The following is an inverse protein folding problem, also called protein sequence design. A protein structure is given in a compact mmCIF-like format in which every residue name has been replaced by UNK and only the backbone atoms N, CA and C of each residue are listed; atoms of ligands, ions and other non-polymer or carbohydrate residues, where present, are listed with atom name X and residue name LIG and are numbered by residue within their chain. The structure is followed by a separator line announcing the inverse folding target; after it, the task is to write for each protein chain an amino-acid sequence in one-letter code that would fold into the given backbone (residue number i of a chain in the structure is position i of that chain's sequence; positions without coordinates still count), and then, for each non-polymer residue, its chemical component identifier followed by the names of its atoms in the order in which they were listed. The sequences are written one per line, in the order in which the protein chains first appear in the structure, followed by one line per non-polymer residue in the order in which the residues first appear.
data_IF_637485886710
#
_entry.id   IF_637485886710
#
_cell.length_a   1.000
_cell.length_b   1.000
_cell.length_c   1.000
_cell.angle_alpha   90.00
_cell.angle_beta   90.00
_cell.angle_gamma   90.00
#
_symmetry.space_group_name_H-M   'P 1'
#
loop_
_entity.id
_entity.type
_entity.pdbx_description
1 polymer ?
#
# COMPACT_ATOMS: atom_id res chain seq x y z
N UNK A 1 54.17 40.87 10.61
CA UNK A 1 53.71 41.31 12.06
C UNK A 1 52.29 39.87 12.05
N UNK A 2 52.91 39.20 12.88
CA UNK A 2 51.79 37.96 13.54
C UNK A 2 51.38 37.01 12.45
N UNK A 3 51.62 36.29 12.15
CA UNK A 3 51.97 34.93 12.81
C UNK A 3 50.68 33.70 12.12
N UNK A 4 50.73 32.93 11.65
CA UNK A 4 51.43 31.86 11.02
C UNK A 4 51.43 30.43 11.85
N UNK A 5 50.90 28.97 11.29
CA UNK A 5 51.46 27.70 12.27
C UNK A 5 50.07 27.00 12.12
N UNK A 6 49.42 25.70 12.16
CA UNK A 6 50.03 24.78 11.57
C UNK A 6 49.35 23.67 11.26
N UNK A 7 48.81 23.23 10.03
CA UNK A 7 49.18 21.50 9.83
C UNK A 7 48.87 20.75 10.90
N UNK A 8 48.19 19.62 10.26
CA UNK A 8 47.79 18.44 10.48
C UNK A 8 47.76 17.30 11.91
N UNK A 9 46.84 16.53 11.95
CA UNK A 9 47.18 14.97 12.00
C UNK A 9 45.91 14.33 12.17
N UNK A 10 46.30 13.04 11.59
CA UNK A 10 45.08 11.70 11.09
C UNK A 10 45.05 10.90 12.68
N UNK A 11 44.10 9.98 12.63
CA UNK A 11 44.41 8.84 13.27
C UNK A 11 43.35 8.62 14.87
N UNK A 12 42.61 7.99 14.83
CA UNK A 12 42.55 6.53 15.13
C UNK A 12 42.57 5.72 16.90
N UNK A 13 41.82 4.95 17.40
CA UNK A 13 40.72 4.47 18.19
C UNK A 13 41.21 4.06 19.86
N UNK A 14 40.25 4.22 20.61
CA UNK A 14 40.82 3.91 21.83
C UNK A 14 39.49 2.73 22.72
N UNK A 15 39.70 1.29 23.15
CA UNK A 15 39.23 0.63 23.94
C UNK A 15 40.62 -0.05 25.01
N UNK A 16 39.66 -1.06 25.54
CA UNK A 16 39.84 -0.47 26.91
C UNK A 16 40.71 -0.90 28.32
N UNK A 17 41.02 -0.50 29.07
CA UNK A 17 41.64 -1.18 30.47
C UNK A 17 40.62 -1.19 31.54
N UNK A 18 41.02 -2.24 32.29
CA UNK A 18 39.97 -2.92 33.49
C UNK A 18 40.72 -2.59 34.90
N UNK A 19 40.57 -2.59 36.06
CA UNK A 19 40.15 -3.59 37.38
C UNK A 19 39.99 -2.81 38.56
N UNK A 20 39.83 -3.13 39.94
CA UNK A 20 39.27 -4.09 40.11
C UNK A 20 38.18 -4.11 41.18
N UNK A 21 37.13 -5.57 41.36
CA UNK A 21 36.51 -5.90 42.16
C UNK A 21 36.79 -5.09 43.60
N UNK A 22 35.44 -5.01 44.87
CA UNK A 22 35.40 -5.42 46.06
C UNK A 22 34.10 -5.85 46.06
N UNK A 23 34.07 -6.74 47.10
CA UNK A 23 32.41 -7.85 47.37
C UNK A 23 32.14 -7.09 48.35
N UNK A 24 30.64 -6.34 49.04
CA UNK A 24 30.53 -7.02 50.62
C UNK A 24 28.69 -7.22 50.64
N UNK A 25 29.06 -8.51 50.69
CA UNK A 25 27.44 -9.71 51.33
C UNK A 25 26.16 -8.79 52.03
N UNK A 26 25.30 -8.56 51.67
CA UNK A 26 24.14 -8.57 52.74
C UNK A 26 22.98 -9.62 52.00
N UNK A 27 22.33 -9.62 53.05
CA UNK A 27 21.65 -10.46 53.26
C UNK A 27 19.68 -10.47 52.81
N UNK A 28 19.10 -11.83 52.55
CA UNK A 28 17.87 -11.85 51.86
C UNK A 28 16.87 -12.13 53.40
N UNK A 29 15.63 -11.46 53.56
CA UNK A 29 14.78 -12.28 54.38
C UNK A 29 13.56 -12.62 53.81
N UNK A 30 12.83 -13.88 54.46
CA UNK A 30 11.67 -14.91 53.64
C UNK A 30 10.70 -13.68 54.37
N UNK A 31 9.25 -13.88 53.32
CA UNK A 31 7.68 -13.66 53.68
C UNK A 31 6.96 -14.13 54.00
N UNK A 32 6.65 -14.12 55.35
CA UNK A 32 5.35 -14.92 56.08
C UNK A 32 4.16 -14.13 55.77
N UNK A 33 3.01 -14.97 55.66
CA UNK A 33 1.33 -14.44 55.37
C UNK A 33 0.85 -13.33 56.20
N UNK A 34 -0.51 -12.74 55.86
CA UNK A 34 -1.58 -13.70 55.29
C UNK A 34 -3.00 -12.06 55.83
N UNK A 35 -3.79 -12.55 55.02
CA UNK A 35 -5.46 -11.71 54.48
C UNK A 35 -5.94 -11.86 53.43
N UNK A 36 -6.66 -12.40 52.90
CA UNK A 36 -8.26 -13.06 53.01
C UNK A 36 -9.43 -11.13 53.25
N UNK A 37 -9.79 -11.27 52.16
CA UNK A 37 -11.51 -11.79 51.28
C UNK A 37 -11.91 -10.96 50.46
N UNK A 38 -13.10 -11.36 49.98
CA UNK A 38 -13.99 -12.93 49.14
C UNK A 38 -14.73 -11.69 48.35
N UNK A 39 -14.99 -12.80 46.75
CA UNK A 39 -15.77 -12.54 46.12
C UNK A 39 -16.81 -14.13 46.15
N UNK A 40 -18.08 -13.23 45.24
CA UNK A 40 -19.23 -13.71 45.51
C UNK A 40 -19.09 -14.48 43.88
N UNK A 41 -20.48 -15.57 43.97
CA UNK A 41 -20.73 -16.63 42.88
C UNK A 41 -21.67 -16.34 42.44
N UNK A 42 -22.19 -16.55 40.63
CA UNK A 42 -22.94 -16.61 40.33
C UNK A 42 -23.63 -18.13 40.16
N UNK A 43 -25.07 -18.64 39.95
CA UNK A 43 -25.77 -19.06 40.47
C UNK A 43 -26.05 -20.44 39.14
N UNK A 44 -25.39 -21.98 39.52
CA UNK A 44 -26.32 -23.17 38.49
C UNK A 44 -27.64 -22.96 37.95
N UNK A 45 -28.03 -22.77 37.05
CA UNK A 45 -29.21 -23.88 36.39
C UNK A 45 -28.69 -25.08 35.56
N UNK A 46 -29.11 -26.29 36.04
CA UNK A 46 -29.31 -27.43 36.01
C UNK A 46 -30.13 -27.69 34.78
N UNK A 47 -29.84 -27.98 33.57
CA UNK A 47 -31.16 -29.00 32.22
C UNK A 47 -30.30 -30.40 32.43
N UNK A 48 -31.19 -31.35 32.83
CA UNK A 48 -30.98 -32.88 32.36
C UNK A 48 -31.37 -32.98 31.23
N UNK A 49 -30.30 -33.49 30.47
CA UNK A 49 -31.17 -34.18 29.33
C UNK A 49 -30.24 -35.81 29.16
N UNK A 50 -31.50 -36.59 29.66
CA UNK A 50 -30.78 -38.02 29.49
C UNK A 50 -30.68 -38.66 28.00
N UNK A 51 -29.68 -39.25 27.55
CA UNK A 51 -29.46 -40.04 26.44
C UNK A 51 -28.99 -41.35 26.38
N UNK A 52 -29.17 -42.32 26.35
CA UNK A 52 -28.92 -43.61 26.25
C UNK A 52 -27.48 -43.97 26.40
N UNK A 53 -26.56 -44.46 27.04
CA UNK A 53 -25.27 -45.04 26.46
C UNK A 53 -25.37 -45.96 25.87
N UNK A 54 -24.64 -45.95 24.76
CA UNK A 54 -24.51 -47.20 23.15
C UNK A 54 -22.91 -47.17 23.34
N UNK A 55 -22.47 -48.72 23.47
CA UNK A 55 -21.44 -48.74 23.85
C UNK A 55 -20.52 -48.96 22.36
N UNK A 56 -19.83 -48.12 21.94
CA UNK A 56 -18.62 -47.61 20.74
C UNK A 56 -17.52 -47.82 21.88
N UNK A 57 -16.40 -48.83 21.06
CA UNK A 57 -15.03 -48.70 21.57
C UNK A 57 -14.54 -47.64 20.53
N UNK A 58 -13.88 -46.55 21.33
CA UNK A 58 -13.45 -45.72 20.84
C UNK A 58 -11.53 -45.78 20.91
N UNK A 59 -11.31 -46.58 19.54
CA UNK A 59 -9.71 -46.38 19.04
C UNK A 59 -9.90 -44.76 18.56
N UNK A 60 -9.46 -43.94 19.08
CA UNK A 60 -9.51 -43.03 18.02
C UNK A 60 -8.29 -41.98 19.11
N UNK A 61 -6.97 -42.73 18.24
CA UNK A 61 -5.75 -41.79 18.93
C UNK A 61 -5.49 -40.74 17.61
N UNK A 62 -6.44 -39.48 17.56
CA UNK A 62 -6.38 -38.41 17.49
C UNK A 62 -5.36 -37.58 17.46
N UNK A 63 -3.90 -37.97 17.75
CA UNK A 63 -2.75 -36.65 18.21
C UNK A 63 -2.93 -35.50 17.20
N UNK A 64 -3.24 -34.45 17.97
CA UNK A 64 -3.54 -33.24 16.39
C UNK A 64 -1.64 -33.24 16.00
N UNK A 65 -1.96 -33.06 14.92
CA UNK A 65 -0.98 -33.06 14.07
C UNK A 65 -0.96 -31.11 13.88
N UNK A 66 0.23 -30.90 15.10
CA UNK A 66 0.51 -29.47 15.40
C UNK A 66 1.30 -29.24 14.21
N UNK A 67 0.68 -28.71 12.84
CA UNK A 67 0.78 -28.14 12.19
C UNK A 67 1.29 -26.74 12.72
N UNK A 68 2.69 -26.70 13.13
CA UNK A 68 3.43 -25.20 13.23
C UNK A 68 3.40 -25.08 11.67
N UNK A 69 2.57 -24.05 11.05
CA UNK A 69 3.69 -23.20 9.86
C UNK A 69 4.11 -22.71 10.15
N UNK A 70 5.34 -22.95 9.77
CA UNK A 70 6.61 -21.64 10.26
C UNK A 70 6.50 -20.52 9.10
N UNK A 71 5.54 -19.50 9.96
CA UNK A 71 4.93 -18.33 8.86
C UNK A 71 6.26 -18.06 8.89
N UNK A 72 7.59 -18.26 7.34
CA UNK A 72 8.66 -17.38 7.29
C UNK A 72 8.36 -16.00 7.09
N UNK A 73 8.41 -15.51 8.16
CA UNK A 73 8.47 -13.86 8.52
C UNK A 73 9.00 -13.28 6.81
N UNK A 74 8.34 -12.26 6.08
CA UNK A 74 8.85 -11.81 5.08
C UNK A 74 9.88 -10.77 5.95
N UNK A 75 11.39 -10.81 5.29
CA UNK A 75 12.30 -10.17 5.34
C UNK A 75 13.10 -9.48 4.23
N UNK A 76 12.70 -8.04 4.33
CA UNK A 76 13.08 -6.95 3.43
C UNK A 76 14.24 -6.31 3.98
N UNK A 77 15.13 -5.73 2.81
CA UNK A 77 16.52 -5.04 3.05
C UNK A 77 15.95 -3.59 2.75
N UNK A 78 16.35 -2.56 2.83
CA UNK A 78 15.71 -1.42 2.44
C UNK A 78 17.00 -0.09 2.41
N UNK A 79 17.67 -0.06 1.55
CA UNK A 79 18.93 0.43 0.99
C UNK A 79 18.19 2.18 0.80
N UNK A 80 18.90 2.74 2.01
CA UNK A 80 18.32 4.18 2.41
C UNK A 80 17.33 4.32 2.89
N UNK A 81 16.91 3.38 3.79
CA UNK A 81 15.90 3.36 4.76
C UNK A 81 15.62 4.76 5.71
N UNK A 82 16.95 5.15 6.09
CA UNK A 82 16.60 6.36 6.92
C UNK A 82 16.59 7.53 5.89
N UNK A 83 16.29 7.71 4.63
CA UNK A 83 15.62 8.59 3.70
C UNK A 83 14.36 9.26 3.97
N UNK A 84 14.14 10.40 3.14
CA UNK A 84 12.28 10.53 2.62
C UNK A 84 11.71 9.03 2.54
N UNK A 85 11.92 8.14 1.58
CA UNK A 85 11.01 7.92 1.01
C UNK A 85 11.64 6.33 1.90
N UNK A 86 12.99 5.91 2.26
CA UNK A 86 13.26 4.75 2.59
C UNK A 86 12.14 4.35 3.98
N UNK A 87 12.11 5.73 4.69
CA UNK A 87 11.60 5.52 5.86
C UNK A 87 10.29 5.82 6.08
N UNK A 88 9.34 6.06 5.02
CA UNK A 88 8.09 5.57 5.02
C UNK A 88 7.91 4.09 5.00
N UNK A 89 8.70 3.51 3.78
CA UNK A 89 8.55 2.09 3.55
C UNK A 89 8.87 1.40 4.30
N UNK A 90 9.68 1.21 5.39
CA UNK A 90 10.33 0.70 6.22
C UNK A 90 9.05 0.74 7.49
N UNK A 91 8.78 1.98 7.73
CA UNK A 91 7.41 2.41 8.64
C UNK A 91 5.84 1.11 8.19
N UNK A 92 5.72 1.26 6.52
CA UNK A 92 4.31 0.62 6.22
C UNK A 92 4.69 -0.59 5.95
N UNK A 93 5.84 -1.29 6.14
CA UNK A 93 6.47 -3.15 6.04
C UNK A 93 5.87 -3.41 7.60
N UNK A 94 6.76 -2.64 8.51
CA UNK A 94 6.52 -2.83 9.97
C UNK A 94 5.17 -3.25 10.29
N UNK A 95 4.35 -2.09 9.88
CA UNK A 95 2.76 -2.29 10.28
C UNK A 95 1.93 -3.33 9.48
N UNK A 96 3.05 -4.03 8.27
CA UNK A 96 2.32 -5.08 7.82
C UNK A 96 2.87 -6.50 8.43
N UNK A 97 3.87 -6.02 9.67
CA UNK A 97 4.00 -7.70 10.56
C UNK A 97 5.62 -7.80 9.70
N UNK A 98 6.16 -7.29 8.66
CA UNK A 98 7.01 -7.95 7.85
C UNK A 98 8.77 -7.07 8.51
N UNK A 99 9.71 -8.33 8.57
CA UNK A 99 10.99 -7.76 9.50
C UNK A 99 11.58 -7.13 8.08
N UNK A 100 12.00 -5.44 8.94
CA UNK A 100 12.74 -5.09 8.01
C UNK A 100 14.59 -4.68 8.80
N UNK A 101 15.10 -4.75 7.30
CA UNK A 101 16.56 -4.31 7.97
C UNK A 101 17.21 -3.23 6.91
N UNK A 102 16.82 -2.21 7.88
CA UNK A 102 17.33 -0.55 7.18
C UNK A 102 19.30 -0.35 6.84
N UNK A 103 19.36 0.28 5.94
CA UNK A 103 20.68 0.22 5.70
C UNK A 103 20.62 1.39 5.22
N UNK A 104 21.87 2.56 6.05
CA UNK A 104 22.12 3.91 5.81
C UNK A 104 23.39 4.72 6.24
N UNK A 105 23.71 5.74 5.99
CA UNK A 105 25.46 6.04 5.57
C UNK A 105 25.10 6.49 7.69
N UNK A 106 24.13 7.10 7.74
CA UNK A 106 23.67 8.58 8.86
C UNK A 106 23.01 7.91 10.01
N UNK A 107 23.37 7.57 11.31
CA UNK A 107 22.16 7.71 12.40
C UNK A 107 21.66 8.57 12.92
N UNK A 108 20.20 8.87 12.74
CA UNK A 108 19.77 9.79 13.19
C UNK A 108 18.73 9.41 14.32
N UNK A 109 18.26 9.50 15.27
CA UNK A 109 17.37 8.24 16.04
C UNK A 109 16.40 8.67 15.56
N UNK A 110 16.07 7.16 15.61
CA UNK A 110 14.23 6.88 15.20
C UNK A 110 13.89 6.52 16.38
N UNK A 111 12.75 7.17 16.71
CA UNK A 111 11.86 6.22 17.86
C UNK A 111 11.84 5.00 17.33
N UNK A 112 11.86 3.75 18.09
CA UNK A 112 12.34 2.30 18.49
C UNK A 112 10.82 1.73 18.01
N UNK A 113 9.88 2.16 17.06
CA UNK A 113 8.62 1.42 17.04
C UNK A 113 8.79 0.43 16.22
N UNK A 114 9.45 -0.98 16.68
CA UNK A 114 9.52 -1.97 16.18
C UNK A 114 9.97 -2.31 15.11
N UNK A 115 11.30 -2.07 14.55
CA UNK A 115 12.35 -2.16 13.71
C UNK A 115 12.65 -4.05 14.20
N UNK A 116 12.16 -5.35 13.52
CA UNK A 116 13.07 -6.68 14.51
C UNK A 116 14.16 -6.86 14.05
N UNK A 117 14.40 -6.22 12.46
CA UNK A 117 15.30 -6.78 12.02
C UNK A 117 16.88 -5.57 11.71
N UNK A 118 16.54 -4.64 12.84
CA UNK A 118 18.07 -3.66 13.25
C UNK A 118 18.05 -3.11 12.16
N UNK A 119 19.28 -1.60 12.48
CA UNK A 119 19.44 -0.61 11.59
C UNK A 119 21.25 -0.52 11.03
N UNK A 120 21.60 -1.05 10.01
CA UNK A 120 23.14 -1.25 9.51
C UNK A 120 23.72 0.04 9.18
N UNK A 121 24.48 0.88 9.96
CA UNK A 121 25.35 1.96 9.53
C UNK A 121 26.54 2.09 9.12
N UNK A 122 26.66 1.54 6.82
CA UNK A 122 27.21 1.61 6.12
C UNK A 122 26.70 2.19 4.93
N UNK A 123 28.04 2.23 4.67
CA UNK A 123 27.64 2.80 3.12
C UNK A 123 27.88 1.37 1.85
N UNK A 124 26.50 1.48 1.29
CA UNK A 124 26.59 0.54 0.19
C UNK A 124 27.75 0.26 -0.30
N UNK A 125 28.65 0.65 -0.72
CA UNK A 125 30.26 0.56 -1.31
C UNK A 125 30.97 -0.57 -0.63
N UNK A 126 30.82 -0.69 0.72
CA UNK A 126 31.67 -1.34 1.84
C UNK A 126 30.28 -2.69 2.55
N UNK A 127 29.27 -3.04 2.36
CA UNK A 127 28.45 -4.09 2.87
C UNK A 127 28.58 -4.81 2.93
N UNK A 128 28.78 -5.49 4.09
CA UNK A 128 28.68 -7.24 4.22
C UNK A 128 27.70 -7.54 3.91
N UNK A 129 27.91 -7.82 2.34
CA UNK A 129 26.38 -8.66 2.11
C UNK A 129 25.78 -9.29 2.64
N UNK A 130 26.79 -10.40 3.39
CA UNK A 130 26.45 -11.58 3.78
C UNK A 130 25.57 -11.75 4.92
N UNK A 131 26.03 -10.71 5.87
CA UNK A 131 24.98 -10.48 7.04
C UNK A 131 23.92 -9.42 6.76
N UNK A 132 23.72 -9.22 5.65
CA UNK A 132 22.21 -8.22 5.41
C UNK A 132 21.55 -9.14 4.35
N UNK A 133 22.03 -10.28 3.40
CA UNK A 133 20.88 -10.50 2.58
C UNK A 133 20.40 -11.49 2.78
N UNK A 134 20.78 -12.32 3.83
CA UNK A 134 20.73 -13.15 3.93
C UNK A 134 19.20 -13.49 4.69
N UNK A 135 18.72 -14.49 4.10
CA UNK A 135 17.30 -14.92 4.72
C UNK A 135 16.13 -14.07 3.50
N UNK A 136 16.74 -12.62 3.16
CA UNK A 136 15.66 -11.52 2.60
C UNK A 136 15.24 -12.35 1.54
N UNK A 137 14.08 -11.93 1.63
CA UNK A 137 12.73 -11.95 0.21
C UNK A 137 12.84 -11.17 -0.68
N UNK A 138 13.20 -9.69 -0.58
CA UNK A 138 13.62 -8.60 -1.39
C UNK A 138 14.11 -7.50 -0.89
N UNK A 139 14.70 -6.82 -1.98
CA UNK A 139 15.38 -5.46 -1.58
C UNK A 139 14.69 -4.55 -2.42
N UNK A 140 14.96 -3.38 -1.47
CA UNK A 140 14.15 -2.20 -2.21
C UNK A 140 15.21 -1.05 -1.92
N UNK A 141 15.41 -0.37 -3.32
CA UNK A 141 16.39 0.63 -3.41
C UNK A 141 16.01 1.92 -3.19
N UNK A 142 15.96 2.78 -2.15
CA UNK A 142 15.67 4.12 -2.21
C UNK A 142 16.90 5.11 -2.35
N UNK A 143 18.08 4.53 -3.06
CA UNK A 143 19.30 4.81 -2.99
C UNK A 143 19.08 6.57 -3.98
N UNK A 144 19.22 7.50 -4.03
CA UNK A 144 19.23 8.58 -4.43
C UNK A 144 20.20 9.73 -3.90
N UNK A 145 20.97 10.44 -4.84
CA UNK A 145 21.99 11.40 -4.42
C UNK A 145 22.29 12.36 -5.49
N UNK A 146 22.08 14.26 -4.80
CA UNK A 146 22.09 15.40 -5.61
C UNK A 146 24.17 15.79 -5.20
N UNK A 147 24.28 16.25 -6.13
CA UNK A 147 25.50 16.99 -5.60
C UNK A 147 26.67 16.93 -7.54
N UNK A 148 27.66 16.10 -7.70
CA UNK A 148 28.88 16.82 -8.60
C UNK A 148 28.13 15.34 -9.54
N UNK A 149 28.57 15.83 -10.62
CA UNK A 149 28.44 14.86 -11.91
C UNK A 149 28.83 13.11 -11.66
N UNK A 150 29.75 12.81 -11.36
CA UNK A 150 30.56 12.41 -10.89
C UNK A 150 29.93 11.32 -9.71
N UNK A 151 29.37 11.89 -8.60
CA UNK A 151 28.90 11.61 -7.29
C UNK A 151 27.42 11.21 -7.59
N UNK A 152 26.50 11.65 -8.19
CA UNK A 152 25.27 11.44 -8.95
C UNK A 152 25.63 10.18 -9.89
N UNK A 153 26.33 9.96 -10.75
CA UNK A 153 26.50 8.78 -11.53
C UNK A 153 26.83 7.72 -10.32
N UNK A 154 27.80 7.69 -9.15
CA UNK A 154 28.07 6.95 -8.85
C UNK A 154 27.03 6.16 -8.03
N UNK A 155 26.28 7.43 -7.03
CA UNK A 155 25.27 7.15 -6.12
C UNK A 155 23.89 6.06 -6.76
N UNK A 156 23.38 7.13 -7.62
CA UNK A 156 22.04 6.77 -9.02
C UNK A 156 22.75 5.51 -9.70
N UNK A 157 23.60 5.72 -10.34
CA UNK A 157 24.21 4.25 -10.82
C UNK A 157 24.95 3.32 -10.31
N UNK A 158 25.78 3.34 -10.09
CA UNK A 158 27.04 2.39 -9.53
C UNK A 158 26.28 1.41 -8.24
N UNK A 159 26.29 2.20 -7.40
CA UNK A 159 25.71 2.12 -5.87
C UNK A 159 24.55 0.77 -5.96
N UNK A 160 23.46 1.55 -6.94
CA UNK A 160 22.36 0.81 -7.29
C UNK A 160 22.74 -0.82 -7.77
N UNK A 161 23.75 -0.35 -9.03
CA UNK A 161 23.84 -1.67 -9.71
C UNK A 161 24.54 -2.31 -9.01
N UNK A 162 25.61 -2.51 -7.95
CA UNK A 162 26.28 -2.90 -7.10
C UNK A 162 25.48 -3.78 -6.08
N UNK A 163 24.34 -3.10 -5.72
CA UNK A 163 22.98 -3.57 -4.61
C UNK A 163 22.34 -4.65 -5.93
N UNK A 164 21.74 -4.69 -6.89
CA UNK A 164 21.33 -5.32 -7.84
C UNK A 164 21.99 -6.68 -7.88
N UNK A 165 23.26 -6.71 -8.24
CA UNK A 165 24.34 -7.43 -8.42
C UNK A 165 24.38 -8.22 -7.19
N UNK A 166 24.70 -7.98 -5.84
CA UNK A 166 24.86 -8.60 -4.62
C UNK A 166 23.43 -9.19 -4.12
N UNK A 167 22.19 -8.33 -4.40
CA UNK A 167 21.33 -9.25 -4.50
C UNK A 167 21.19 -10.72 -4.75
N UNK A 168 21.12 -10.36 -6.00
CA UNK A 168 21.09 -11.50 -7.35
C UNK A 168 22.35 -12.99 -7.22
N UNK A 169 23.36 -12.39 -6.60
CA UNK A 169 24.48 -12.99 -6.17
C UNK A 169 24.01 -13.90 -5.11
N UNK A 170 23.49 -13.13 -4.12
CA UNK A 170 22.81 -14.03 -3.30
C UNK A 170 21.93 -14.64 -3.16
N UNK A 171 20.66 -15.06 -4.40
CA UNK A 171 19.74 -15.40 -4.37
C UNK A 171 18.88 -14.88 -4.08
N UNK A 172 18.32 -13.58 -3.14
CA UNK A 172 17.18 -12.95 -3.35
C UNK A 172 16.38 -12.53 -4.77
N UNK A 173 14.78 -13.25 -4.21
CA UNK A 173 14.16 -13.37 -5.32
C UNK A 173 13.49 -12.18 -5.78
N UNK A 174 13.13 -11.18 -5.05
CA UNK A 174 12.28 -10.03 -5.88
C UNK A 174 13.51 -8.49 -5.54
N UNK A 175 13.53 -7.52 -6.73
CA UNK A 175 14.45 -6.05 -5.82
C UNK A 175 13.41 -5.04 -6.60
N UNK A 176 13.57 -4.04 -6.11
CA UNK A 176 12.36 -2.83 -6.10
C UNK A 176 13.10 -1.85 -6.13
N UNK A 177 13.67 -0.59 -7.43
CA UNK A 177 14.07 0.12 -7.46
C UNK A 177 12.88 1.49 -7.28
N UNK A 178 13.35 2.41 -6.27
CA UNK A 178 12.61 3.75 -6.28
C UNK A 178 13.49 4.74 -7.65
N UNK A 179 13.01 5.07 -8.67
CA UNK A 179 13.71 5.55 -10.11
C UNK A 179 13.14 7.13 -9.99
N UNK A 180 12.63 7.56 -11.19
CA UNK A 180 12.59 8.94 -11.54
C UNK A 180 11.73 8.98 -12.28
N UNK A 181 10.67 9.79 -12.66
CA UNK A 181 9.79 9.96 -14.23
C UNK A 181 10.30 10.79 -14.94
N UNK A 182 10.63 10.65 -16.63
CA UNK A 182 11.21 11.12 -17.61
C UNK A 182 10.60 12.73 -18.35
N UNK A 183 9.09 12.22 -18.34
CA UNK A 183 8.45 13.27 -18.79
C UNK A 183 8.31 15.04 -18.89
N UNK A 184 8.41 15.58 -20.17
CA UNK A 184 8.80 16.83 -20.39
C UNK A 184 9.72 17.59 -19.78
N UNK A 185 10.89 16.95 -19.62
CA UNK A 185 11.80 17.49 -18.70
C UNK A 185 12.68 17.87 -19.70
N UNK A 186 13.63 18.92 -20.01
CA UNK A 186 14.32 19.50 -21.18
C UNK A 186 15.77 17.88 -21.27
N UNK A 187 16.02 18.26 -22.51
CA UNK A 187 17.31 16.89 -22.65
C UNK A 187 18.36 17.35 -21.73
N UNK A 188 18.66 18.74 -21.28
CA UNK A 188 20.54 19.04 -20.40
C UNK A 188 19.92 18.40 -18.89
N UNK A 189 18.71 17.96 -18.41
CA UNK A 189 18.59 17.21 -17.22
C UNK A 189 18.43 15.77 -17.41
N UNK A 190 18.32 15.34 -18.77
CA UNK A 190 18.12 13.63 -18.92
C UNK A 190 19.46 13.28 -19.19
N UNK A 191 20.71 14.18 -19.59
CA UNK A 191 21.71 14.12 -19.28
C UNK A 191 22.72 14.34 -18.72
N UNK A 192 21.62 14.41 -17.21
CA UNK A 192 22.47 14.31 -15.91
C UNK A 192 22.56 13.08 -16.00
N UNK A 193 24.30 13.46 -14.69
CA UNK A 193 24.82 11.65 -14.03
C UNK A 193 23.11 11.38 -12.74
N UNK A 194 22.54 12.03 -12.60
CA UNK A 194 20.99 12.02 -11.72
C UNK A 194 20.43 10.64 -13.12
N UNK A 195 19.72 11.24 -13.81
CA UNK A 195 19.00 10.12 -14.88
C UNK A 195 19.80 9.30 -15.18
N UNK A 196 20.83 9.74 -15.87
CA UNK A 196 21.65 8.30 -16.54
C UNK A 196 22.41 7.66 -15.45
N UNK A 197 22.72 7.82 -14.29
CA UNK A 197 22.99 6.67 -13.48
C UNK A 197 21.61 6.16 -12.92
N UNK A 198 20.29 6.61 -12.43
CA UNK A 198 19.15 6.10 -12.31
C UNK A 198 18.72 5.25 -13.42
N UNK A 199 18.58 5.63 -14.95
CA UNK A 199 18.86 4.90 -16.40
C UNK A 199 19.40 3.21 -16.00
N UNK A 200 20.73 3.78 -15.73
CA UNK A 200 20.88 2.27 -15.70
C UNK A 200 21.17 0.94 -14.49
N UNK A 201 21.01 1.82 -13.41
CA UNK A 201 20.56 0.83 -12.28
C UNK A 201 18.71 0.39 -13.11
N UNK A 202 18.19 1.36 -13.81
CA UNK A 202 16.84 0.45 -14.07
C UNK A 202 17.10 -0.77 -15.50
N UNK A 203 17.95 -0.62 -16.07
CA UNK A 203 18.71 -1.62 -17.22
C UNK A 203 19.00 -2.58 -16.36
N UNK A 204 20.23 -2.62 -15.23
CA UNK A 204 20.36 -3.62 -14.38
C UNK A 204 19.08 -4.44 -13.41
N UNK A 205 18.36 -3.82 -13.13
CA UNK A 205 17.63 -4.91 -12.66
C UNK A 205 16.40 -5.50 -13.50
N UNK A 206 15.92 -4.59 -15.06
CA UNK A 206 15.31 -5.86 -15.38
C UNK A 206 15.82 -6.91 -16.18
N UNK A 207 17.32 -6.46 -16.23
CA UNK A 207 18.07 -7.57 -16.92
C UNK A 207 18.38 -8.83 -15.65
N UNK A 208 18.35 -8.62 -14.62
CA UNK A 208 18.95 -9.81 -13.49
C UNK A 208 17.58 -10.09 -12.62
N UNK A 209 15.97 -9.19 -13.24
CA UNK A 209 15.03 -9.68 -12.70
C UNK A 209 13.90 -9.40 -13.33
N UNK A 210 14.38 -10.59 -14.84
CA UNK A 210 12.97 -9.87 -15.68
C UNK A 210 11.47 -10.34 -15.29
N UNK A 211 11.25 -11.70 -14.65
CA UNK A 211 9.93 -11.60 -13.61
C UNK A 211 9.77 -11.02 -12.58
N UNK A 212 10.49 -10.66 -11.86
CA UNK A 212 10.55 -10.08 -10.37
C UNK A 212 11.39 -8.68 -10.14
N UNK A 213 11.44 -7.88 -10.73
CA UNK A 213 12.14 -6.98 -10.47
C UNK A 213 11.46 -6.04 -10.75
N UNK A 214 11.03 -5.12 -9.73
CA UNK A 214 9.84 -3.61 -10.08
C UNK A 214 10.64 -2.27 -10.33
N UNK A 215 10.39 -1.50 -11.25
CA UNK A 215 10.83 -0.16 -11.47
C UNK A 215 9.73 1.05 -10.88
N UNK A 216 9.89 1.31 -9.84
CA UNK A 216 8.52 3.06 -9.76
C UNK A 216 9.27 4.02 -10.35
N UNK A 217 8.75 4.89 -11.25
CA UNK A 217 9.07 6.13 -11.46
C UNK A 217 8.07 7.11 -11.29
N UNK A 218 8.02 7.17 -10.10
CA UNK A 218 7.17 8.68 -9.72
C UNK A 218 8.08 10.31 -9.84
N UNK A 219 7.14 10.98 -10.09
CA UNK A 219 7.04 12.61 -10.43
C UNK A 219 8.08 12.92 -9.42
N UNK A 220 7.30 14.23 -8.92
CA UNK A 220 7.97 15.00 -7.69
C UNK A 220 7.47 14.19 -6.31
N UNK A 221 7.82 13.70 -5.60
CA UNK A 221 7.68 13.29 -4.24
C UNK A 221 7.60 14.15 -3.16
N UNK A 222 6.25 14.54 -2.14
CA UNK A 222 5.93 15.10 -1.29
C UNK A 222 5.28 14.54 -0.24
N UNK A 223 5.16 14.92 0.95
CA UNK A 223 5.14 14.73 2.08
C UNK A 223 5.96 15.07 3.31
N UNK A 224 5.14 14.54 4.60
CA UNK A 224 5.73 14.96 5.95
C UNK A 224 7.10 13.76 6.82
N UNK A 225 8.16 14.67 6.96
CA UNK A 225 8.89 13.76 7.39
C UNK A 225 8.89 13.58 9.20
N UNK A 226 8.25 12.58 9.58
CA UNK A 226 8.01 12.31 11.11
C UNK A 226 9.33 12.44 11.86
N UNK A 227 9.50 13.01 12.59
CA UNK A 227 10.81 13.15 13.50
C UNK A 227 10.60 13.15 15.01
N UNK A 228 10.82 12.36 15.91
CA UNK A 228 10.34 12.54 17.22
C UNK A 228 9.56 12.75 17.71
N UNK A 229 8.02 12.42 16.90
CA UNK A 229 6.81 12.68 17.79
C UNK A 229 6.60 14.53 16.82
N UNK A 230 7.22 14.95 15.94
CA UNK A 230 6.87 16.02 15.76
C UNK A 230 6.89 15.86 13.88
N UNK A 231 5.86 16.62 13.40
CA UNK A 231 5.56 16.59 11.58
C UNK A 231 6.49 17.47 11.05
N UNK A 232 7.37 17.63 10.63
CA UNK A 232 8.15 18.29 9.94
C UNK A 232 7.69 18.45 8.22
N UNK A 233 7.23 18.82 8.31
CA UNK A 233 6.75 19.75 6.00
C UNK A 233 8.48 19.83 6.19
N UNK A 234 8.68 19.34 4.89
CA UNK A 234 9.61 19.07 4.37
C UNK A 234 10.39 21.37 3.55
N UNK A 235 9.38 21.72 3.62
CA UNK A 235 9.68 22.96 3.50
C UNK A 235 10.50 23.92 4.30
N UNK A 236 10.33 23.52 5.74
CA UNK A 236 11.32 24.38 6.67
C UNK A 236 12.49 23.20 7.05
N UNK A 237 13.51 22.59 6.21
CA UNK A 237 14.74 21.86 6.75
C UNK A 237 15.74 22.46 6.04
N UNK A 238 17.10 23.13 6.37
CA UNK A 238 17.75 23.69 6.14
C UNK A 238 18.93 22.89 5.53
N UNK A 239 19.80 23.66 4.97
CA UNK A 239 21.07 22.92 3.89
C UNK A 239 20.71 21.95 2.82
N UNK A 240 20.28 21.07 3.53
CA UNK A 240 19.53 19.97 1.78
C UNK A 240 18.90 20.63 1.59
N UNK A 241 17.66 21.40 1.75
CA UNK A 241 16.92 21.82 0.84
C UNK A 241 17.44 22.92 -0.20
N UNK A 242 18.06 23.42 0.70
CA UNK A 242 19.02 24.78 0.35
C UNK A 242 19.83 24.31 -1.16
N UNK A 243 20.85 23.04 -1.20
CA UNK A 243 21.03 22.81 -2.25
C UNK A 243 20.01 22.03 -3.16
N UNK A 244 18.86 20.98 -2.64
CA UNK A 244 17.50 20.98 -3.53
C UNK A 244 17.62 21.60 -4.44
N UNK A 245 17.11 23.29 -3.68
CA UNK A 245 16.50 24.60 -3.81
C UNK A 245 17.61 24.94 -4.83
N UNK A 246 18.94 25.41 -4.70
CA UNK A 246 19.85 25.62 -5.48
C UNK A 246 19.78 25.03 -6.93
N UNK A 247 19.96 23.48 -6.53
CA UNK A 247 19.84 22.37 -7.83
C UNK A 247 18.14 23.09 -8.52
N UNK A 248 17.63 23.04 -7.80
CA UNK A 248 16.16 23.58 -8.39
C UNK A 248 16.12 24.61 -9.11
N UNK A 249 16.53 26.05 -8.67
CA UNK A 249 17.12 27.26 -8.87
C UNK A 249 17.89 27.03 -10.34
N UNK A 250 18.98 26.39 -10.17
CA UNK A 250 20.01 26.28 -11.31
C UNK A 250 19.09 25.21 -12.80
N UNK A 251 18.19 24.35 -12.07
CA UNK A 251 17.43 23.56 -12.66
C UNK A 251 16.20 24.24 -13.88
N UNK A 252 16.12 25.07 -12.89
CA UNK A 252 14.55 26.12 -13.24
C UNK A 252 15.03 27.62 -13.99
N UNK A 253 16.09 28.12 -13.81
CA UNK A 253 17.38 29.15 -14.52
C UNK A 253 16.61 29.11 -16.02
N UNK A 254 17.00 27.88 -16.78
CA UNK A 254 17.23 27.66 -18.34
C UNK A 254 15.49 27.08 -18.49
N UNK A 255 14.49 26.86 -17.28
CA UNK A 255 13.34 26.91 -17.30
C UNK A 255 12.00 28.12 -17.13
N UNK A 256 12.98 29.18 -17.05
CA UNK A 256 12.18 30.62 -17.10
C UNK A 256 12.12 31.27 -18.45
N UNK A 257 12.88 30.77 -18.94
CA UNK A 257 12.92 30.84 -20.63
C UNK A 257 12.04 30.62 -21.49
N UNK A 258 11.22 29.02 -20.75
CA UNK A 258 10.22 28.81 -21.89
C UNK A 258 8.94 28.92 -21.57
N UNK A 259 8.00 28.81 -22.74
CA UNK A 259 6.99 29.36 -22.82
C UNK A 259 5.96 28.09 -22.27
N UNK A 260 4.94 28.75 -20.88
CA UNK A 260 4.32 28.05 -19.74
C UNK A 260 3.52 26.94 -20.33
N UNK A 261 3.31 26.71 -21.71
CA UNK A 261 3.13 25.46 -22.22
C UNK A 261 4.15 24.04 -22.68
N UNK A 262 4.71 24.44 -22.68
CA UNK A 262 5.80 23.60 -22.26
C UNK A 262 6.21 22.80 -20.77
N UNK A 263 6.35 23.47 -19.81
CA UNK A 263 6.21 23.41 -18.58
C UNK A 263 5.49 22.61 -17.78
N UNK A 264 5.09 21.91 -18.35
CA UNK A 264 4.06 20.29 -18.02
C UNK A 264 4.99 19.47 -17.05
N UNK A 265 5.03 19.97 -16.12
CA UNK A 265 5.90 19.06 -14.92
C UNK A 265 4.89 18.08 -14.35
N UNK A 266 5.41 16.85 -14.71
CA UNK A 266 4.96 15.43 -14.23
C UNK A 266 4.16 15.44 -13.06
N UNK A 267 2.85 14.85 -12.16
CA UNK A 267 2.09 14.91 -11.48
C UNK A 267 2.69 14.75 -10.35
N UNK A 268 2.82 15.70 -9.06
CA UNK A 268 3.17 14.95 -7.50
C UNK A 268 2.75 13.65 -7.23
N UNK A 269 3.03 12.97 -6.48
CA UNK A 269 2.92 11.77 -5.98
C UNK A 269 3.48 12.08 -4.53
N UNK A 270 2.45 11.35 -3.10
CA UNK A 270 2.68 10.98 -2.14
C UNK A 270 3.59 10.02 -1.44
N UNK A 271 4.23 10.44 -0.52
CA UNK A 271 5.61 9.28 -0.19
C UNK A 271 4.84 8.26 0.08
N UNK A 272 3.46 8.39 0.73
CA UNK A 272 2.99 7.38 1.58
C UNK A 272 2.56 6.44 0.06
N UNK A 273 1.76 7.22 -0.84
CA UNK A 273 1.15 5.97 -1.67
C UNK A 273 2.37 5.66 -2.42
N UNK A 274 3.92 6.06 -2.81
CA UNK A 274 4.88 5.19 -2.63
C UNK A 274 5.30 4.36 -2.11
N UNK A 275 5.11 4.55 -1.20
CA UNK A 275 5.31 3.29 0.57
C UNK A 275 4.31 1.90 0.04
N UNK A 276 3.08 2.34 -0.01
CA UNK A 276 2.14 0.95 -0.09
C UNK A 276 2.14 1.06 -1.53
N UNK A 277 2.37 1.22 -2.71
CA UNK A 277 2.97 0.20 -3.81
C UNK A 277 4.04 -0.15 -3.54
N UNK A 278 4.95 0.02 -3.01
CA UNK A 278 5.95 -0.99 -2.50
C UNK A 278 5.95 -2.03 -1.45
N UNK A 279 4.48 -1.82 -0.60
CA UNK A 279 4.43 -3.23 0.62
C UNK A 279 3.49 -4.12 -0.95
N UNK A 280 2.42 -3.74 -1.73
CA UNK A 280 1.61 -4.32 -2.30
C UNK A 280 2.83 -5.00 -3.48
N UNK A 281 3.63 -4.74 -4.19
CA UNK A 281 4.52 -5.11 -5.03
C UNK A 281 5.59 -6.11 -4.28
N UNK A 282 6.04 -5.91 -3.03
CA UNK A 282 6.24 -7.41 -2.05
C UNK A 282 5.12 -8.28 -2.12
N UNK A 283 4.32 -8.01 -1.44
CA UNK A 283 3.48 -9.41 -1.27
C UNK A 283 2.49 -10.08 -3.07
N UNK A 284 2.77 -9.01 -3.88
CA UNK A 284 2.11 -9.69 -5.36
C UNK A 284 3.27 -10.24 -5.99
N UNK A 285 3.61 -11.17 -6.70
CA UNK A 285 4.31 -11.98 -7.36
C UNK A 285 4.13 -11.29 -8.41
N UNK A 286 3.13 -11.32 -9.25
CA UNK A 286 2.48 -10.57 -10.78
C UNK A 286 3.00 -9.22 -10.63
N UNK A 287 3.77 -8.37 -9.22
CA UNK A 287 4.02 -7.10 -9.93
C UNK A 287 5.69 -7.44 -10.13
N UNK A 288 5.62 -6.81 -11.70
CA UNK A 288 7.01 -6.45 -12.45
C UNK A 288 6.87 -5.88 -13.09
N UNK A 289 7.87 -5.42 -13.52
CA UNK A 289 8.62 -4.37 -14.76
C UNK A 289 8.43 -2.81 -14.11
N UNK A 290 8.23 -2.01 -15.27
CA UNK A 290 8.24 -0.27 -15.00
C UNK A 290 7.08 0.24 -15.24
N UNK A 291 6.98 0.85 -13.84
CA UNK A 291 5.49 1.10 -13.20
C UNK A 291 5.42 3.21 -13.48
N UNK A 292 4.40 3.66 -13.78
CA UNK A 292 4.43 5.45 -14.15
C UNK A 292 3.99 5.99 -13.09
N UNK A 293 3.46 7.08 -13.01
CA UNK A 293 2.97 7.89 -12.12
C UNK A 293 1.14 7.51 -11.74
N UNK A 294 0.81 6.66 -12.99
CA UNK A 294 -0.32 6.62 -12.49
C UNK A 294 -0.43 4.96 -11.97
N UNK A 295 0.33 4.13 -12.60
CA UNK A 295 0.50 2.78 -11.63
C UNK A 295 0.49 2.95 -10.36
N UNK A 296 1.53 3.59 -10.24
CA UNK A 296 1.99 3.58 -8.80
C UNK A 296 0.83 4.39 -8.00
N UNK A 297 -0.28 5.05 -8.18
CA UNK A 297 -1.12 5.79 -7.63
C UNK A 297 -2.33 4.36 -7.51
N UNK A 298 -2.27 3.79 -8.35
CA UNK A 298 -3.20 2.55 -8.53
C UNK A 298 -3.06 1.47 -7.78
N UNK A 299 -1.60 1.35 -7.60
CA UNK A 299 -1.08 0.10 -6.80
C UNK A 299 -0.93 0.55 -5.45
N UNK A 300 -1.14 1.87 -5.18
CA UNK A 300 -1.37 2.06 -3.81
C UNK A 300 -2.29 2.09 -2.81
N UNK A 301 -3.31 2.72 -4.01
CA UNK A 301 -4.86 2.34 -3.77
C UNK A 301 -5.42 1.53 -3.40
N UNK A 302 -4.54 -0.06 -4.20
CA UNK A 302 -4.92 -1.22 -3.35
C UNK A 302 -4.69 -1.46 -2.10
N UNK A 303 -3.94 -0.87 -1.09
CA UNK A 303 -4.04 -1.33 -0.08
C UNK A 303 -5.16 -0.78 1.18
N UNK A 304 -5.68 0.08 -0.18
CA UNK A 304 -6.93 1.15 0.89
C UNK A 304 -8.12 0.42 0.12
N UNK A 305 -8.27 0.24 -1.02
CA UNK A 305 -9.20 -0.44 -1.84
C UNK A 305 -8.82 -2.26 -1.56
N UNK A 306 -9.44 -2.62 -0.36
CA UNK A 306 -10.14 -3.79 -0.39
C UNK A 306 -11.50 -3.36 -0.97
N UNK A 307 -11.87 -3.69 -2.07
CA UNK A 307 -13.46 -3.46 -2.45
C UNK A 307 -14.04 -3.97 -1.34
N UNK A 308 -14.53 -2.73 0.24
CA UNK A 308 -14.57 -3.22 0.87
C UNK A 308 -16.24 -3.73 1.00
N UNK A 309 -17.07 -2.63 -0.27
CA UNK A 309 -18.38 -3.10 -0.54
C UNK A 309 -18.36 -4.54 -1.10
N UNK A 310 -17.70 -5.15 -1.59
CA UNK A 310 -17.74 -6.47 -2.43
C UNK A 310 -17.50 -7.82 -1.38
N UNK A 311 -16.16 -7.61 -0.31
CA UNK A 311 -15.75 -8.21 0.49
C UNK A 311 -16.91 -8.22 1.77
N UNK A 312 -17.44 -7.19 2.24
CA UNK A 312 -18.49 -7.54 2.84
C UNK A 312 -19.53 -8.01 2.62
N UNK A 313 -20.03 -8.19 1.08
CA UNK A 313 -21.03 -8.78 0.44
C UNK A 313 -21.04 -10.38 0.52
N UNK A 314 -19.53 -10.45 0.29
CA UNK A 314 -19.09 -12.00 0.38
C UNK A 314 -19.27 -12.16 1.51
N UNK A 315 -18.67 -11.67 2.76
CA UNK A 315 -18.83 -11.77 3.88
C UNK A 315 -20.61 -11.88 4.57
N UNK A 316 -21.08 -10.72 4.34
CA UNK A 316 -22.85 -11.38 4.59
C UNK A 316 -23.45 -12.11 3.81
N UNK A 317 -22.87 -12.88 2.21
CA UNK A 317 -23.73 -14.15 2.13
C UNK A 317 -22.87 -15.42 2.72
N UNK A 318 -21.61 -15.49 2.95
CA UNK A 318 -21.07 -16.29 4.31
C UNK A 318 -21.78 -16.58 5.92
N UNK A 319 -22.09 -15.50 6.18
CA UNK A 319 -22.40 -15.64 7.24
C UNK A 319 -24.13 -15.34 7.51
N UNK A 320 -24.94 -14.95 6.81
CA UNK A 320 -26.42 -14.39 6.83
C UNK A 320 -27.14 -15.36 5.27
N UNK A 321 -26.23 -16.52 4.62
CA UNK A 321 -26.94 -16.96 3.43
C UNK A 321 -27.69 -15.93 2.12
N UNK A 322 -28.26 -16.32 1.33
CA UNK A 322 -28.85 -15.45 0.39
C UNK A 322 -29.62 -14.64 0.63
N UNK A 323 -30.40 -14.83 1.23
CA UNK A 323 -31.71 -14.39 1.63
C UNK A 323 -31.51 -12.55 2.52
N UNK A 324 -30.88 -13.25 3.76
CA UNK A 324 -30.28 -12.32 5.00
C UNK A 324 -29.13 -11.86 4.12
N UNK A 325 -28.21 -12.01 3.66
CA UNK A 325 -27.07 -11.00 2.84
C UNK A 325 -27.47 -10.01 1.94
N UNK A 326 -28.60 -10.45 1.04
CA UNK A 326 -28.66 -9.88 0.05
C UNK A 326 -29.82 -8.56 0.80
N UNK A 327 -30.39 -8.76 1.93
CA UNK A 327 -31.49 -8.08 2.50
C UNK A 327 -30.34 -6.72 3.32
N UNK A 328 -29.45 -7.18 3.94
CA UNK A 328 -28.16 -6.80 4.56
C UNK A 328 -27.64 -5.70 3.54
N UNK A 329 -26.82 -6.70 2.47
CA UNK A 329 -25.83 -5.65 1.85
C UNK A 329 -27.06 -4.66 1.03
N UNK A 330 -28.01 -4.69 0.33
CA UNK A 330 -29.10 -3.94 -0.08
C UNK A 330 -29.11 -2.56 0.96
N UNK A 331 -29.71 -2.88 1.49
CA UNK A 331 -29.89 -1.97 2.94
C UNK A 331 -28.96 -0.71 3.36
N UNK A 332 -27.61 -1.48 3.59
CA UNK A 332 -26.36 -0.94 3.75
C UNK A 332 -26.19 -0.46 2.53
N UNK A 333 -26.22 -0.68 1.59
CA UNK A 333 -25.49 0.09 0.19
C UNK A 333 -26.27 0.94 -0.15
N UNK A 334 -27.72 0.86 -0.07
CA UNK A 334 -28.58 2.35 -0.22
C UNK A 334 -28.72 3.11 1.02
N UNK A 335 -28.18 2.71 2.54
CA UNK A 335 -28.33 3.94 3.50
C UNK A 335 -27.02 4.75 2.77
N UNK A 336 -25.94 4.45 2.52
CA UNK A 336 -24.19 5.04 2.01
C UNK A 336 -24.58 5.83 0.58
N UNK A 337 -25.41 5.15 -0.05
CA UNK A 337 -25.94 5.87 -1.12
C UNK A 337 -26.44 7.20 -1.17
N UNK A 338 -27.65 6.89 -0.12
CA UNK A 338 -28.52 8.06 0.40
C UNK A 338 -27.99 9.20 1.00
N UNK A 339 -26.89 9.19 2.05
CA UNK A 339 -25.92 10.06 2.36
C UNK A 339 -24.70 10.21 1.82
N UNK A 340 -24.51 9.78 0.32
CA UNK A 340 -23.70 10.70 -0.22
C UNK A 340 -24.43 11.40 -1.49
N UNK A 341 -25.77 11.01 -1.33
CA UNK A 341 -26.69 11.87 -2.05
C UNK A 341 -26.41 13.32 -1.46
N UNK A 342 -27.32 13.07 0.09
CA UNK A 342 -27.06 14.37 0.64
C UNK A 342 -26.18 15.03 0.96
N UNK A 343 -24.64 14.46 0.74
CA UNK A 343 -23.38 15.14 1.51
C UNK A 343 -23.66 15.88 -0.08
N UNK A 344 -23.64 15.55 -0.93
CA UNK A 344 -23.64 16.40 -2.30
C UNK A 344 -24.58 17.33 -2.51
N UNK A 345 -25.70 16.73 -2.01
CA UNK A 345 -27.07 18.57 -2.23
C UNK A 345 -26.59 19.18 -1.31
N UNK A 346 -25.93 19.39 -0.11
CA UNK A 346 -25.27 20.26 0.72
C UNK A 346 -24.21 21.25 0.29
N UNK A 347 -23.00 19.83 -0.13
CA UNK A 347 -22.31 20.73 -0.79
C UNK A 347 -21.58 21.00 -1.73
N UNK A 348 -21.69 19.86 -2.52
CA UNK A 348 -21.34 19.54 -3.83
C UNK A 348 -22.08 20.88 -4.78
N UNK A 349 -23.61 20.66 -4.78
CA UNK A 349 -24.22 21.87 -5.22
C UNK A 349 -24.23 22.76 -5.46
N UNK A 350 -23.48 23.84 -4.34
CA UNK A 350 -23.49 25.00 -4.17
C UNK A 350 -21.97 25.28 -4.83
N UNK A 351 -21.02 24.41 -4.58
CA UNK A 351 -19.44 24.40 -4.97
C UNK A 351 -19.91 24.14 -6.37
N UNK A 352 -20.51 23.08 -7.34
CA UNK A 352 -20.61 23.48 -8.84
C UNK A 352 -21.56 23.95 -9.19
N UNK A 353 -22.04 24.76 -8.84
CA UNK A 353 -23.34 25.96 -9.32
C UNK A 353 -22.22 27.28 -8.96
N UNK A 354 -21.53 27.35 -8.12
CA UNK A 354 -20.19 28.85 -8.19
C UNK A 354 -19.27 28.79 -9.37
N UNK A 355 -18.84 26.86 -9.82
CA UNK A 355 -17.49 26.96 -10.30
C UNK A 355 -17.82 26.72 -12.26
N UNK A 356 -18.88 26.21 -12.31
CA UNK A 356 -19.74 25.82 -13.93
C UNK A 356 -21.02 26.19 -13.71
N UNK A 357 -21.83 27.04 -13.88
CA UNK A 357 -23.25 27.63 -13.68
C UNK A 357 -23.66 27.08 -15.00
N UNK A 358 -23.38 27.51 -16.12
CA UNK A 358 -23.53 27.23 -17.33
C UNK A 358 -23.63 25.74 -18.15
N UNK A 359 -22.64 25.28 -17.17
CA UNK A 359 -22.56 23.58 -17.76
C UNK A 359 -23.99 23.04 -16.74
N UNK A 360 -23.98 23.23 -15.64
CA UNK A 360 -25.04 22.69 -14.73
C UNK A 360 -26.54 22.94 -15.27
N UNK A 361 -26.53 24.27 -15.73
CA UNK A 361 -28.13 24.41 -16.39
C UNK A 361 -28.33 23.86 -17.46
N UNK A 362 -27.57 23.76 -18.13
CA UNK A 362 -27.45 22.35 -19.60
C UNK A 362 -27.34 20.93 -19.25
N UNK A 363 -27.30 20.73 -18.12
CA UNK A 363 -27.39 18.93 -17.40
C UNK A 363 -28.86 18.70 -17.07
N UNK A 364 -29.21 20.19 -16.02
CA UNK A 364 -30.94 19.69 -15.71
C UNK A 364 -31.77 20.53 -16.51
N UNK A 365 -31.53 20.69 -17.23
CA UNK A 365 -32.25 21.22 -18.40
C UNK A 365 -32.94 19.51 -19.53
N UNK A 366 -31.33 19.18 -19.62
CA UNK A 366 -31.78 17.88 -20.30
C UNK A 366 -32.33 16.83 -19.16
N UNK A 367 -32.07 16.45 -17.97
CA UNK A 367 -32.42 15.82 -16.87
C UNK A 367 -34.16 15.90 -17.15
N UNK A 368 -34.52 17.84 -16.79
CA UNK A 368 -35.98 18.29 -16.67
C UNK A 368 -36.80 17.34 -18.53
N UNK A 369 -36.21 17.25 -19.45
CA UNK A 369 -36.73 17.18 -20.87
C UNK A 369 -36.67 15.56 -20.68
N UNK A 370 -35.96 14.61 -19.83
CA UNK A 370 -36.55 13.44 -19.78
C UNK A 370 -37.27 13.00 -18.27
N UNK A 371 -37.58 13.72 -17.41
CA UNK A 371 -38.79 13.49 -16.33
C UNK A 371 -39.30 12.40 -15.75
N UNK A 372 -40.00 11.98 -16.94
CA UNK A 372 -41.20 11.03 -17.06
C UNK A 372 -40.68 9.98 -17.14
N UNK A 373 -39.28 9.22 -17.83
CA UNK A 373 -38.44 8.29 -17.61
C UNK A 373 -37.10 8.44 -16.73
N UNK A 374 -36.94 8.87 -16.08
CA UNK A 374 -35.87 9.37 -15.10
C UNK A 374 -35.59 8.00 -14.50
N UNK A 375 -36.75 7.39 -13.65
CA UNK A 375 -36.57 6.35 -12.88
C UNK A 375 -35.56 5.37 -13.60
N UNK A 376 -36.56 4.97 -14.55
CA UNK A 376 -35.53 3.60 -15.79
C UNK A 376 -34.38 4.18 -16.27
N UNK A 377 -33.65 5.25 -16.30
CA UNK A 377 -32.77 5.73 -17.11
C UNK A 377 -31.68 5.57 -15.32
N UNK A 378 -32.12 6.05 -14.22
CA UNK A 378 -30.95 5.88 -13.31
C UNK A 378 -30.80 4.44 -12.82
N UNK A 379 -32.13 3.42 -13.11
CA UNK A 379 -32.07 2.58 -13.11
C UNK A 379 -30.98 1.49 -14.25
N UNK A 380 -31.35 2.01 -14.93
CA UNK A 380 -30.50 1.26 -16.18
C UNK A 380 -28.87 1.58 -15.97
N UNK A 381 -28.76 2.91 -15.32
CA UNK A 381 -27.30 2.98 -15.06
C UNK A 381 -26.73 2.41 -13.49
N UNK A 382 -27.71 2.00 -13.04
CA UNK A 382 -27.00 1.28 -11.69
C UNK A 382 -26.77 -0.44 -11.71
N UNK A 383 -28.06 -0.72 -12.75
CA UNK A 383 -28.12 -2.25 -13.49
C UNK A 383 -26.53 -2.54 -14.05
N UNK A 384 -26.44 -1.43 -15.27
CA UNK A 384 -25.09 -1.30 -16.06
C UNK A 384 -23.76 -0.91 -15.40
N UNK A 385 -22.71 -1.78 -15.37
CA UNK A 385 -21.38 -1.33 -14.65
C UNK A 385 -21.01 0.06 -15.73
N UNK A 386 -21.58 0.75 -15.98
CA UNK A 386 -20.91 2.34 -17.01
C UNK A 386 -20.50 2.74 -15.79
N UNK A 387 -21.12 3.36 -15.08
CA UNK A 387 -20.41 4.46 -14.34
C UNK A 387 -20.61 3.92 -12.39
N UNK A 388 -19.40 4.59 -11.96
CA UNK A 388 -19.39 4.44 -10.62
C UNK A 388 -20.06 4.92 -9.96
N UNK A 389 -20.54 3.59 -9.12
CA UNK A 389 -21.34 4.36 -8.18
C UNK A 389 -21.76 5.91 -7.12
N UNK A 390 -20.51 5.97 -6.66
CA UNK A 390 -19.88 7.60 -6.44
C UNK A 390 -20.37 8.31 -7.57
N UNK A 391 -20.11 8.30 -8.60
CA UNK A 391 -20.34 9.49 -9.38
C UNK A 391 -21.56 9.68 -8.98
N UNK A 392 -22.61 8.38 -9.72
CA UNK A 392 -24.07 8.62 -9.97
C UNK A 392 -24.80 8.79 -8.36
N UNK A 393 -24.29 8.25 -6.93
CA UNK A 393 -24.29 8.74 -5.79
C UNK A 393 -24.19 10.85 -6.33
N UNK A 394 -23.15 10.81 -6.27
CA UNK A 394 -22.74 12.90 -6.60
C UNK A 394 -23.47 13.76 -7.49
N UNK A 395 -23.29 13.15 -9.00
CA UNK A 395 -23.75 13.71 -9.40
C UNK A 395 -25.52 14.15 -9.75
N UNK A 396 -26.46 12.72 -9.11
CA UNK A 396 -27.60 12.77 -9.07
C UNK A 396 -28.30 14.33 -8.59
N UNK A 397 -27.91 14.46 -7.18
CA UNK A 397 -28.36 15.46 -6.56
C UNK A 397 -28.04 16.87 -7.25
N UNK A 398 -27.22 16.95 -7.77
CA UNK A 398 -26.43 17.91 -8.89
C UNK A 398 -27.10 18.14 -10.07
N UNK A 399 -27.45 17.39 -10.82
CA UNK A 399 -28.73 17.82 -11.72
C UNK A 399 -30.31 17.25 -11.74
N UNK A 400 -30.65 18.11 -10.27
CA UNK A 400 -32.11 17.76 -10.06
C UNK A 400 -32.65 16.25 -10.14
N UNK A 401 -31.89 15.44 -10.13
CA UNK A 401 -32.81 14.19 -10.06
C UNK A 401 -33.48 13.57 -8.39
N UNK A 402 -34.63 14.03 -8.46
CA UNK A 402 -35.58 13.44 -7.15
C UNK A 402 -34.87 12.30 -6.40
N UNK A 403 -34.68 12.69 -4.74
CA UNK A 403 -34.43 11.52 -4.07
C UNK A 403 -34.95 10.20 -4.12
N UNK A 404 -36.47 9.99 -4.08
CA UNK A 404 -37.12 9.23 -4.33
C UNK A 404 -37.20 8.06 -5.31
N UNK A 405 -36.81 8.80 -6.20
CA UNK A 405 -36.64 8.17 -7.74
C UNK A 405 -34.65 7.75 -8.16
N UNK A 406 -34.13 8.24 -7.03
CA UNK A 406 -32.70 8.09 -6.74
C UNK A 406 -32.57 6.89 -5.57
N UNK A 407 -33.54 6.95 -4.80
CA UNK A 407 -33.60 5.63 -3.66
C UNK A 407 -33.88 4.65 -4.51
N UNK A 408 -35.40 4.62 -5.05
CA UNK A 408 -35.63 3.58 -5.70
C UNK A 408 -35.03 2.83 -6.32
N UNK A 409 -34.29 3.30 -7.54
CA UNK A 409 -33.43 3.39 -8.15
C UNK A 409 -32.06 2.56 -8.19
N UNK A 410 -32.07 2.80 -6.98
CA UNK A 410 -30.57 2.31 -5.79
C UNK A 410 -30.58 0.87 -5.36
N UNK A 411 -32.21 1.05 -4.82
CA UNK A 411 -32.53 -0.26 -4.22
C UNK A 411 -32.93 -1.60 -4.99
N UNK A 412 -33.33 -1.22 -6.00
CA UNK A 412 -33.82 -2.17 -7.38
C UNK A 412 -32.44 -2.73 -8.04
N UNK A 413 -32.25 -1.83 -8.64
CA UNK A 413 -30.53 -1.73 -9.63
C UNK A 413 -29.34 -2.17 -9.19
N UNK A 414 -29.12 -2.33 -7.21
CA UNK A 414 -28.35 -2.93 -6.86
C UNK A 414 -28.76 -4.43 -6.68
N UNK A 415 -29.70 -4.95 -7.13
CA UNK A 415 -30.42 -6.50 -6.89
C UNK A 415 -29.41 -7.77 -7.35
N UNK A 416 -29.39 -7.24 -8.69
CA UNK A 416 -28.55 -8.33 -9.81
C UNK A 416 -26.57 -8.27 -9.00
N UNK A 417 -26.36 -7.23 -8.74
CA UNK A 417 -24.84 -7.30 -8.33
C UNK A 417 -24.41 -8.00 -7.07
N UNK A 418 -25.77 -7.45 -6.06
CA UNK A 418 -25.76 -7.76 -4.62
C UNK A 418 -25.68 -9.27 -4.62
N UNK A 419 -26.79 -9.96 -5.07
CA UNK A 419 -27.20 -11.50 -6.08
C UNK A 419 -25.90 -12.25 -6.01
N UNK A 420 -24.86 -12.19 -7.10
CA UNK A 420 -23.73 -12.37 -7.23
C UNK A 420 -22.90 -12.06 -6.66
N UNK A 421 -22.79 -11.53 -6.26
CA UNK A 421 -21.11 -11.61 -4.79
C UNK A 421 -22.06 -12.19 -3.40
N UNK A 422 -23.09 -12.16 -2.93
CA UNK A 422 -23.96 -13.05 -1.68
C UNK A 422 -23.77 -14.27 -1.80
N UNK A 423 -24.02 -14.35 -3.23
CA UNK A 423 -24.25 -16.04 -3.68
C UNK A 423 -22.64 -16.86 -3.74
N UNK A 424 -21.84 -15.94 -4.20
CA UNK A 424 -20.73 -16.30 -4.23
C UNK A 424 -20.01 -16.55 -2.57
N UNK A 425 -20.30 -15.47 -1.71
CA UNK A 425 -20.36 -15.79 -0.46
C UNK A 425 -20.86 -16.59 0.39
N UNK A 426 -22.06 -17.62 0.23
CA UNK A 426 -22.47 -18.16 0.75
C UNK A 426 -21.71 -19.63 -0.02
N UNK A 427 -21.55 -19.73 -1.10
CA UNK A 427 -20.53 -21.11 -1.81
C UNK A 427 -19.02 -20.87 -1.05
N UNK A 428 -18.73 -19.79 -0.40
CA UNK A 428 -17.44 -19.77 0.13
C UNK A 428 -17.40 -19.99 1.59
N UNK A 429 -18.55 -19.79 2.31
CA UNK A 429 -18.92 -20.31 3.61
C UNK A 429 -19.69 -22.06 3.78
N UNK A 430 -19.75 -22.21 2.77
CA UNK A 430 -19.88 -24.08 2.53
C UNK A 430 -18.76 -24.68 2.78
N UNK A 431 -17.58 -24.44 1.99
CA UNK A 431 -16.45 -24.78 2.13
C UNK A 431 -16.15 -25.07 3.23
N UNK A 432 -15.93 -26.96 3.63
CA UNK A 432 -15.58 -27.11 4.83
C UNK A 432 -14.10 -27.70 4.68
N UNK A 433 -13.57 -27.92 3.51
CA UNK A 433 -12.10 -28.37 3.06
C UNK A 433 -11.64 -28.22 1.69
N UNK A 434 -10.32 -27.86 1.84
CA UNK A 434 -9.94 -27.32 0.35
C UNK A 434 -9.92 -28.27 -0.86
N UNK A 435 -10.11 -29.52 -0.14
CA UNK A 435 -10.62 -30.34 -1.35
C UNK A 435 -12.27 -29.88 -2.02
N UNK A 436 -12.83 -29.05 -1.36
CA UNK A 436 -13.85 -28.87 -2.16
C UNK A 436 -13.68 -27.79 -3.44
N UNK A 437 -12.83 -26.95 -2.96
CA UNK A 437 -12.66 -26.03 -3.92
C UNK A 437 -11.50 -26.93 -5.35
N UNK A 438 -11.68 -28.26 -5.38
CA UNK A 438 -11.37 -28.70 -6.62
C UNK A 438 -12.65 -29.60 -6.74
N UNK A 439 -13.71 -29.45 -6.73
CA UNK A 439 -14.77 -30.37 -6.96
C UNK A 439 -15.15 -30.25 -8.31
N UNK A 440 -15.37 -30.66 -9.74
CA UNK A 440 -15.77 -30.51 -10.71
C UNK A 440 -16.48 -29.54 -11.02
N UNK A 441 -17.68 -29.64 -10.29
CA UNK A 441 -18.49 -29.07 -10.70
C UNK A 441 -18.55 -27.37 -10.59
N UNK A 442 -17.84 -26.73 -9.40
CA UNK A 442 -17.13 -25.56 -9.03
C UNK A 442 -16.26 -25.12 -9.86
N UNK A 443 -15.35 -26.45 -10.39
CA UNK A 443 -13.91 -25.55 -11.24
C UNK A 443 -15.29 -25.30 -12.99
N UNK A 444 -16.22 -26.18 -13.21
CA UNK A 444 -16.74 -26.09 -14.30
C UNK A 444 -18.12 -25.14 -13.94
N UNK A 445 -18.30 -24.77 -13.26
CA UNK A 445 -19.59 -23.15 -12.83
C UNK A 445 -18.53 -21.61 -13.05
N UNK A 446 -17.29 -21.84 -12.51
CA UNK A 446 -15.97 -20.86 -12.41
C UNK A 446 -15.70 -20.73 -13.62
N UNK A 447 -15.58 -21.88 -14.43
CA UNK A 447 -15.13 -21.96 -16.23
C UNK A 447 -16.09 -21.53 -17.32
N UNK A 448 -17.23 -21.86 -16.53
CA UNK A 448 -18.79 -21.12 -17.25
C UNK A 448 -19.03 -19.54 -17.36
N UNK A 449 -18.48 -19.36 -15.68
CA UNK A 449 -18.90 -17.85 -15.75
C UNK A 449 -17.61 -17.30 -16.56
N UNK A 450 -15.80 -17.56 -16.48
CA UNK A 450 -15.59 -17.08 -17.39
C UNK A 450 -15.55 -17.02 -18.54
N UNK A 451 -15.77 -18.36 -19.57
CA UNK A 451 -16.85 -18.29 -21.02
C UNK A 451 -17.39 -17.08 -21.05
N UNK A 452 -18.92 -17.09 -20.13
CA UNK A 452 -19.59 -15.97 -20.26
C UNK A 452 -19.00 -14.30 -20.29
N UNK A 453 -18.08 -14.09 -19.23
CA UNK A 453 -17.39 -12.87 -19.46
C UNK A 453 -16.59 -12.45 -20.11
N UNK A 454 -15.75 -13.44 -20.66
CA UNK A 454 -15.15 -13.33 -21.93
C UNK A 454 -15.74 -13.48 -23.46
N UNK A 455 -16.73 -14.01 -23.38
CA UNK A 455 -17.97 -14.01 -24.87
C UNK A 455 -18.08 -12.43 -25.34
N UNK A 456 -18.82 -11.75 -24.77
CA UNK A 456 -18.88 -10.68 -25.12
C UNK A 456 -17.95 -9.84 -25.76
N UNK A 457 -16.41 -9.86 -25.08
CA UNK A 457 -15.40 -9.11 -25.31
C UNK A 457 -14.76 -9.60 -26.20
N UNK A 458 -14.59 -11.13 -26.57
CA UNK A 458 -14.38 -11.76 -27.74
C UNK A 458 -14.96 -11.61 -29.01
N UNK A 459 -16.49 -11.24 -29.10
CA UNK A 459 -17.61 -11.26 -29.53
C UNK A 459 -17.45 -10.19 -30.49
N UNK A 460 -17.11 -8.79 -29.89
CA UNK A 460 -17.06 -7.56 -30.01
C UNK A 460 -15.69 -7.03 -30.89
N UNK A 461 -14.77 -8.32 -30.79
CA UNK A 461 -13.37 -8.23 -31.91
C UNK A 461 -13.65 -8.29 -32.70
N UNK A 462 -15.34 -8.85 -33.37
CA UNK A 462 -15.26 -9.98 -34.57
C UNK A 462 -15.63 -9.05 -35.60
N UNK A 463 -16.44 -8.05 -35.10
CA UNK A 463 -16.84 -6.57 -36.47
C UNK A 463 -16.07 -5.67 -36.84
N UNK A 464 -14.59 -5.44 -37.03
CA UNK A 464 -14.30 -4.41 -37.75
C UNK A 464 -14.13 -5.46 -39.33
#
# INVERSE_FOLDING_TARGET
MVAMSLWSFACAPALPSGRPLSLSTRSIPSPRSLSRFPSRPPSRVNVRCSYATSDMVEDSSSLPIDVVADVKTEKIVVLGGNGFVGSAICKAAVLKGIEVVSVSRCMQSFNVYHITGGVLLCDVFYLMWEEVLVGATAVVSTLGGFGNEEQMKRINGEANILAVGAAKDFGVPKFILISVHDYNLPSFLLSSGYFIGKRKAESEVLSKYPRSGVVLRPGFIYGKRKVDGYEIPLDLIGEPLERLLLAAENFTRPLKSLPASDLLLAPPVSVDDIAYAVINALMDDDFFGVFTIEQIKEAAAKTFMIPGTVFMSILAGALFGIAGGMVLVILAATAGASSCYFLSKIIGRPLVFSLWPDKLSFFQAQVAKRREKLLNYILFLRVTPTLPNTFINMASPIVDVPYPIFFLATLIGLIPAAYVTVRAGTALGELKSVADLYDFQSIATLFFIGIVTVTPTLISKGQK
#
